data_IF_521188661829
#
_entry.id   IF_521188661829
#
_cell.length_a   1.000
_cell.length_b   1.000
_cell.length_c   1.000
_cell.angle_alpha   90.00
_cell.angle_beta   90.00
_cell.angle_gamma   90.00
#
_symmetry.space_group_name_H-M   'P 1'
#
loop_
_entity.id
_entity.type
_entity.pdbx_description
1 polymer ?
#
# COMPACT_ATOMS: atom_id res chain seq x y z
N UNK A 1 -4.04 -17.99 -15.74
CA UNK A 1 -5.33 -16.71 -15.81
C UNK A 1 -4.51 -16.80 -14.25
N UNK A 2 -4.32 -15.22 -14.63
CA UNK A 2 -4.13 -14.29 -13.28
C UNK A 2 -5.04 -13.86 -13.20
N UNK A 3 -5.65 -14.16 -11.56
CA UNK A 3 -7.06 -13.33 -10.52
C UNK A 3 -6.18 -12.34 -10.60
N UNK A 4 -6.68 -11.32 -10.55
CA UNK A 4 -6.51 -10.33 -10.17
C UNK A 4 -6.88 -10.44 -8.44
N UNK A 5 -6.18 -10.49 -7.63
CA UNK A 5 -6.75 -10.60 -6.22
C UNK A 5 -7.54 -9.15 -6.11
N UNK A 6 -8.94 -9.12 -6.17
CA UNK A 6 -9.30 -7.92 -5.15
C UNK A 6 -8.78 -8.02 -3.94
N UNK A 7 -8.59 -6.63 -3.14
CA UNK A 7 -7.94 -6.54 -2.16
C UNK A 7 -9.94 -5.88 -1.62
N UNK A 8 -10.00 -6.76 -0.09
CA UNK A 8 -11.39 -6.93 0.32
C UNK A 8 -11.07 -5.73 1.35
N UNK A 9 -12.44 -5.18 1.90
CA UNK A 9 -12.48 -4.76 3.33
C UNK A 9 -11.38 -5.77 4.28
N UNK A 10 -12.17 -6.99 4.48
CA UNK A 10 -10.93 -8.24 5.37
C UNK A 10 -10.04 -8.07 5.24
N UNK A 11 -9.21 -7.99 3.94
CA UNK A 11 -7.58 -8.17 4.05
C UNK A 11 -7.09 -6.30 4.36
N UNK A 12 -7.84 -5.85 4.56
CA UNK A 12 -7.41 -4.25 5.31
C UNK A 12 -7.44 -4.89 6.64
N UNK A 13 -8.64 -5.15 7.22
CA UNK A 13 -8.63 -5.90 8.71
C UNK A 13 -7.50 -6.28 9.29
N UNK A 14 -7.35 -8.02 8.64
CA UNK A 14 -6.01 -8.42 8.74
C UNK A 14 -4.99 -8.17 8.16
N UNK A 15 -4.67 -7.12 7.26
CA UNK A 15 -3.29 -6.18 7.67
C UNK A 15 -2.66 -5.63 8.66
N UNK A 16 -4.30 -4.50 9.09
CA UNK A 16 -4.17 -4.40 10.76
C UNK A 16 -3.88 -5.05 11.60
N UNK A 17 -4.85 -6.09 11.83
CA UNK A 17 -4.58 -7.13 13.46
C UNK A 17 -3.81 -8.06 13.24
N UNK A 18 -3.03 -8.23 11.86
CA UNK A 18 -1.74 -8.88 12.12
C UNK A 18 -0.56 -7.98 12.11
N UNK A 19 -0.67 -6.73 12.14
CA UNK A 19 0.61 -5.80 11.82
C UNK A 19 1.40 -5.71 11.28
N UNK A 20 0.97 -6.15 9.90
CA UNK A 20 1.87 -6.29 8.86
C UNK A 20 2.50 -5.24 8.61
N UNK A 21 4.02 -5.03 8.84
CA UNK A 21 4.70 -3.95 8.24
C UNK A 21 5.21 -3.85 6.88
N UNK A 22 5.34 -2.45 6.47
CA UNK A 22 5.56 -2.01 5.22
C UNK A 22 6.99 -3.08 4.85
N UNK A 23 7.31 -3.53 3.16
CA UNK A 23 8.25 -4.16 2.92
C UNK A 23 8.24 -4.52 1.19
N UNK A 24 9.10 -5.19 0.69
CA UNK A 24 9.10 -5.41 -0.60
C UNK A 24 7.67 -5.96 -1.22
N UNK A 25 6.95 -6.09 -0.72
CA UNK A 25 5.86 -6.76 -1.17
C UNK A 25 4.73 -5.76 -0.84
N UNK A 26 4.47 -5.08 -0.15
CA UNK A 26 3.47 -4.08 0.63
C UNK A 26 4.14 -2.71 0.39
N UNK A 27 3.63 -2.06 0.25
CA UNK A 27 3.69 -0.66 0.42
C UNK A 27 2.38 0.34 0.96
N UNK A 28 2.44 1.17 2.11
CA UNK A 28 1.78 2.48 2.71
C UNK A 28 1.96 3.55 2.04
N UNK A 29 1.25 4.44 1.36
CA UNK A 29 1.41 5.51 1.24
C UNK A 29 -0.02 6.58 1.89
N UNK A 30 -0.11 7.30 2.44
CA UNK A 30 -1.24 8.13 2.85
C UNK A 30 -1.65 8.72 1.59
N UNK A 31 -0.92 9.95 1.05
CA UNK A 31 -1.08 10.49 -0.50
C UNK A 31 0.09 10.64 -1.34
N UNK A 32 -0.30 9.87 -2.32
CA UNK A 32 0.39 10.33 -3.99
C UNK A 32 0.81 11.79 -4.31
N UNK A 33 1.81 12.62 -3.92
CA UNK A 33 1.93 13.60 -4.02
C UNK A 33 1.55 14.42 -5.30
N UNK A 34 1.05 15.29 -5.91
CA UNK A 34 0.68 15.91 -7.20
C UNK A 34 1.99 17.20 -7.73
N UNK A 35 3.15 16.58 -6.87
CA UNK A 35 4.24 17.18 -7.66
C UNK A 35 4.63 16.44 -8.84
N UNK A 36 5.33 16.75 -10.21
CA UNK A 36 6.08 15.66 -11.20
C UNK A 36 7.08 14.49 -10.65
N UNK A 37 7.72 15.18 -9.28
CA UNK A 37 9.03 14.58 -8.81
C UNK A 37 7.80 13.74 -8.00
N UNK A 38 7.43 13.81 -7.31
CA UNK A 38 6.40 12.74 -6.09
C UNK A 38 5.74 11.80 -6.92
N UNK A 39 5.20 11.92 -8.45
CA UNK A 39 4.23 11.26 -8.93
C UNK A 39 5.55 10.22 -9.74
N UNK A 40 7.31 11.18 -10.21
CA UNK A 40 7.97 10.41 -10.61
C UNK A 40 8.53 8.93 -9.45
N UNK A 41 8.75 9.41 -7.98
CA UNK A 41 8.55 8.52 -6.99
C UNK A 41 7.66 7.65 -6.98
N UNK A 42 6.16 7.78 -6.80
CA UNK A 42 5.40 6.91 -7.07
C UNK A 42 5.36 5.82 -8.41
N UNK A 43 5.44 6.13 -9.92
CA UNK A 43 5.78 5.43 -10.44
C UNK A 43 7.06 4.42 -10.47
N UNK A 44 8.07 5.02 -9.86
CA UNK A 44 9.45 4.09 -9.44
C UNK A 44 9.09 2.81 -8.66
N UNK A 45 8.52 3.15 -7.67
CA UNK A 45 7.54 1.73 -6.79
C UNK A 45 7.10 0.91 -7.41
N UNK A 46 5.95 1.56 -8.27
CA UNK A 46 4.98 0.63 -8.93
C UNK A 46 5.82 0.06 -9.77
N UNK A 47 6.36 0.63 -10.61
CA UNK A 47 7.72 0.06 -11.64
C UNK A 47 8.78 -0.90 -10.93
N UNK A 48 8.63 -1.07 -9.82
CA UNK A 48 9.82 -1.83 -9.11
C UNK A 48 9.11 -3.07 -8.72
N UNK A 49 7.78 -3.00 -7.91
CA UNK A 49 6.92 -4.00 -7.84
C UNK A 49 6.36 -4.84 -9.19
N UNK A 50 6.00 -4.45 -10.97
CA UNK A 50 5.71 -4.62 -11.28
C UNK A 50 7.00 -5.09 -12.17
N UNK A 51 7.85 -5.02 -11.96
CA UNK A 51 9.28 -5.71 -12.18
C UNK A 51 9.85 -6.91 -11.13
N UNK A 52 9.72 -6.89 -10.28
CA UNK A 52 10.35 -7.36 -8.72
C UNK A 52 9.13 -9.42 -9.13
N UNK A 53 8.48 -9.53 -7.97
CA UNK A 53 7.87 -10.73 -7.45
C UNK A 53 6.30 -9.96 -7.44
N UNK A 54 5.72 -8.58 -8.04
CA UNK A 54 4.65 -8.56 -7.64
C UNK A 54 4.54 -7.60 -6.28
N UNK A 55 3.15 -7.27 -6.05
CA UNK A 55 2.98 -6.60 -4.55
C UNK A 55 1.10 -5.76 -4.58
N UNK A 56 1.42 -5.20 -3.52
CA UNK A 56 0.06 -4.59 -2.93
C UNK A 56 0.73 -2.87 -2.74
N UNK A 57 0.62 -1.96 -3.22
CA UNK A 57 0.52 -0.88 -3.10
C UNK A 57 -0.75 0.04 -2.40
N UNK A 58 -1.23 0.47 -1.17
CA UNK A 58 -2.33 0.52 -0.54
C UNK A 58 -2.02 2.56 -0.39
N UNK A 59 -2.92 3.35 -1.21
CA UNK A 59 -2.71 4.53 -1.50
C UNK A 59 -4.45 4.81 0.01
N UNK A 60 -4.00 5.89 0.59
CA UNK A 60 -4.72 6.16 1.53
C UNK A 60 -4.75 5.91 2.64
N UNK A 61 -3.66 5.25 3.20
CA UNK A 61 -3.21 4.71 4.31
C UNK A 61 -2.10 5.37 5.04
N UNK A 62 -2.61 5.50 6.71
CA UNK A 62 -1.46 6.60 7.00
C UNK A 62 -0.78 5.31 7.75
N UNK A 63 0.89 5.32 7.45
CA UNK A 63 1.83 4.51 8.06
C UNK A 63 2.12 5.16 9.83
N UNK A 64 2.24 3.90 10.87
CA UNK A 64 2.85 4.30 11.87
C UNK A 64 4.32 3.92 11.75
N UNK A 65 4.87 4.33 12.78
CA UNK A 65 6.04 3.94 13.00
C UNK A 65 6.22 2.47 13.96
N UNK A 66 6.72 1.29 13.22
CA UNK A 66 7.75 1.31 12.34
C UNK A 66 7.32 1.01 10.83
N UNK A 67 6.49 1.69 9.83
CA UNK A 67 6.02 1.74 9.08
C UNK A 67 4.72 0.19 9.18
N UNK A 68 3.85 0.40 10.14
CA UNK A 68 2.95 -0.14 10.22
C UNK A 68 1.49 0.36 10.09
N UNK A 69 0.49 -0.19 9.23
CA UNK A 69 -0.88 0.55 9.17
C UNK A 69 -1.78 0.79 10.22
N UNK A 70 -1.13 2.04 10.49
CA UNK A 70 -2.06 2.85 11.64
C UNK A 70 -3.29 3.23 11.44
N UNK A 71 -4.07 3.97 10.47
CA UNK A 71 -5.30 4.31 10.36
C UNK A 71 -5.45 4.21 8.67
N UNK A 72 -7.01 4.01 8.58
CA UNK A 72 -7.81 3.91 7.10
C UNK A 72 -8.66 4.85 7.10
N UNK A 73 -7.84 6.51 6.77
CA UNK A 73 -8.76 7.52 6.52
C UNK A 73 -9.76 7.23 5.19
N UNK A 74 -11.24 7.23 5.34
CA UNK A 74 -12.28 7.29 4.69
C UNK A 74 -12.94 5.91 4.63
N UNK A 75 -12.75 4.56 5.58
CA UNK A 75 -13.27 3.93 5.79
C UNK A 75 -13.64 3.51 7.01
N UNK A 76 -14.62 3.06 7.76
CA UNK A 76 -15.10 2.82 8.94
C UNK A 76 -14.49 1.45 9.42
N UNK A 77 -13.39 1.34 10.07
CA UNK A 77 -12.65 0.19 10.07
C UNK A 77 -12.45 0.16 11.60
#
# INVERSE_FOLDING_TARGET
MGCLAEVEEGDLVSLRDNAVAEGKLIDYKLEVGTTREARKEFLKDVSSFANAAGGHLLVGVAEGPPGLPADFPGLPL
#
